data_IF_806965463111
#
_entry.id   IF_806965463111
#
_cell.length_a   1.000
_cell.length_b   1.000
_cell.length_c   1.000
_cell.angle_alpha   90.00
_cell.angle_beta   90.00
_cell.angle_gamma   90.00
#
_symmetry.space_group_name_H-M   'P 1'
#
loop_
_entity.id
_entity.type
_entity.pdbx_description
1 polymer ?
#
# COMPACT_ATOMS: atom_id res chain seq x y z
N UNK A 1 1.62 5.29 -19.80
CA UNK A 1 0.85 4.51 -19.11
C UNK A 1 1.24 4.67 -17.44
N UNK A 2 0.83 5.61 -17.15
CA UNK A 2 1.12 5.15 -15.23
C UNK A 2 0.46 4.25 -14.42
N UNK A 3 0.66 3.69 -13.91
CA UNK A 3 -0.10 2.81 -12.76
C UNK A 3 -1.38 3.41 -12.45
N UNK A 4 -2.51 3.19 -12.50
CA UNK A 4 -3.55 3.57 -12.22
C UNK A 4 -3.63 2.85 -10.60
N UNK A 5 -3.19 4.71 -9.91
CA UNK A 5 -3.76 4.40 -8.35
C UNK A 5 -4.74 3.73 -7.71
N UNK A 6 -5.39 3.60 -8.11
CA UNK A 6 -7.22 2.85 -8.35
C UNK A 6 -7.32 1.32 -8.45
N UNK A 7 -5.97 0.96 -9.20
CA UNK A 7 -6.03 -0.63 -9.16
C UNK A 7 -5.48 -0.99 -8.09
N UNK A 8 -4.57 -0.10 -6.86
CA UNK A 8 -3.60 -0.44 -6.24
C UNK A 8 -4.49 -0.49 -4.88
N UNK A 9 -5.60 0.23 -4.80
CA UNK A 9 -6.84 0.49 -3.81
C UNK A 9 -7.81 -0.43 -3.80
N UNK A 10 -8.11 -1.09 -5.36
CA UNK A 10 -9.24 -1.64 -5.26
C UNK A 10 -8.65 -3.04 -5.01
N UNK A 11 -7.32 -3.44 -5.39
CA UNK A 11 -6.72 -4.51 -4.95
C UNK A 11 -6.82 -5.25 -3.34
N UNK A 12 -6.47 -4.15 -2.43
CA UNK A 12 -6.32 -4.37 -1.35
C UNK A 12 -7.77 -3.52 -0.71
N UNK A 13 -8.57 -3.92 -1.08
CA UNK A 13 -9.86 -3.36 -1.08
C UNK A 13 -10.34 -1.91 0.24
N UNK A 14 -9.55 -1.22 -0.09
CA UNK A 14 -9.49 0.24 0.57
C UNK A 14 -9.46 1.42 -0.11
N UNK A 15 -10.12 2.36 -0.29
CA UNK A 15 -10.06 3.65 -0.85
C UNK A 15 -9.92 4.84 0.13
N UNK A 16 -8.52 5.21 0.12
CA UNK A 16 -7.99 6.13 0.84
C UNK A 16 -9.27 7.49 0.78
N UNK A 17 -10.18 7.58 -0.14
CA UNK A 17 -10.92 8.85 -0.12
C UNK A 17 -10.41 10.21 0.07
N UNK A 18 -8.96 10.15 -0.78
CA UNK A 18 -8.22 11.37 -0.77
C UNK A 18 -7.46 11.25 -2.31
N UNK A 19 -7.67 12.13 -2.56
CA UNK A 19 -6.97 12.75 -4.03
C UNK A 19 -5.94 13.94 -3.93
N UNK A 20 -5.53 14.48 -2.89
CA UNK A 20 -4.50 15.55 -2.78
C UNK A 20 -3.46 14.62 -1.32
N UNK A 21 -2.17 15.09 -1.45
CA UNK A 21 -1.15 15.24 -0.40
C UNK A 21 -1.63 15.79 0.70
N UNK A 22 -2.23 16.95 0.41
CA UNK A 22 -2.69 17.61 1.88
C UNK A 22 -3.67 17.14 2.65
N UNK A 23 -4.22 16.32 2.18
CA UNK A 23 -5.63 15.57 2.91
C UNK A 23 -4.77 13.96 3.53
N UNK A 24 -3.86 13.85 3.50
CA UNK A 24 -3.11 12.77 4.34
C UNK A 24 -3.75 12.84 5.87
N UNK A 25 -3.88 13.94 6.49
CA UNK A 25 -4.15 14.04 7.61
C UNK A 25 -5.61 13.68 8.04
N UNK A 26 -6.59 13.90 6.82
CA UNK A 26 -8.15 13.88 7.02
C UNK A 26 -8.56 12.14 6.46
N UNK A 27 -7.54 11.29 6.27
CA UNK A 27 -7.75 9.93 5.83
C UNK A 27 -8.55 9.60 7.40
N UNK A 28 -9.95 8.90 7.27
CA UNK A 28 -10.53 8.48 7.91
C UNK A 28 -9.90 6.86 8.05
N UNK A 29 -10.56 6.59 9.74
CA UNK A 29 -10.07 5.30 9.82
C UNK A 29 -10.69 4.57 9.01
N UNK A 30 -10.27 3.14 8.46
CA UNK A 30 -11.51 2.19 7.88
C UNK A 30 -12.38 1.53 8.55
N UNK A 31 -13.78 1.03 8.46
CA UNK A 31 -14.81 0.24 8.64
C UNK A 31 -14.14 -1.14 9.08
N UNK A 32 -13.22 -1.78 8.23
CA UNK A 32 -12.67 -2.90 8.79
C UNK A 32 -10.87 -2.62 8.12
N UNK A 33 -10.28 -3.93 8.64
CA UNK A 33 -8.64 -3.77 9.67
C UNK A 33 -7.88 -3.55 7.87
N UNK A 34 -7.06 -2.64 8.43
CA UNK A 34 -6.28 -2.41 9.52
C UNK A 34 -6.76 -1.15 10.37
N UNK A 35 -7.69 -1.69 12.04
CA UNK A 35 -8.25 0.02 12.71
C UNK A 35 -7.01 0.43 13.03
N UNK A 36 -6.28 -0.01 13.94
CA UNK A 36 -4.71 0.43 14.41
C UNK A 36 -3.96 0.45 13.74
N UNK A 37 -3.32 1.61 14.31
CA UNK A 37 -1.90 2.51 12.98
C UNK A 37 -2.39 2.39 11.74
N UNK A 38 -3.94 3.15 10.99
CA UNK A 38 -4.20 3.18 9.99
C UNK A 38 -2.99 3.98 8.81
N UNK A 39 -3.19 4.99 9.46
CA UNK A 39 -2.61 6.03 9.02
C UNK A 39 -1.49 5.58 8.68
N UNK A 40 -0.52 4.75 9.51
CA UNK A 40 0.71 4.27 9.29
C UNK A 40 0.81 3.52 7.88
N UNK A 41 0.17 2.27 7.69
CA UNK A 41 -0.20 1.67 6.89
C UNK A 41 -0.75 2.37 5.61
N UNK A 42 -1.69 3.33 5.51
CA UNK A 42 -1.50 4.38 4.42
C UNK A 42 -0.57 4.91 4.00
N UNK A 43 0.53 5.67 5.04
CA UNK A 43 1.64 6.14 4.31
C UNK A 43 2.38 5.48 3.36
N UNK A 44 2.58 3.88 4.40
CA UNK A 44 3.59 3.28 3.43
C UNK A 44 2.84 2.80 2.21
N UNK A 45 1.64 2.61 2.10
CA UNK A 45 0.99 2.15 0.39
C UNK A 45 1.42 3.77 -0.16
N UNK A 46 1.29 4.99 -0.16
CA UNK A 46 1.06 6.42 -0.56
C UNK A 46 2.54 6.10 -0.75
N UNK A 47 3.71 5.92 -0.14
CA UNK A 47 5.25 5.92 -0.38
C UNK A 47 5.71 4.83 -1.37
N UNK A 48 5.40 3.72 -1.30
CA UNK A 48 5.31 2.65 -2.61
C UNK A 48 4.59 3.17 -3.99
N UNK A 49 3.67 3.96 -3.95
CA UNK A 49 2.67 4.56 -4.95
C UNK A 49 3.70 5.60 -5.59
N UNK A 50 4.22 6.27 -4.75
CA UNK A 50 4.84 7.10 -5.37
C UNK A 50 6.40 7.36 -5.83
N UNK A 51 6.77 6.02 -5.21
CA UNK A 51 8.78 5.65 -5.58
C UNK A 51 8.12 4.96 -6.97
N UNK A 52 7.48 4.07 -6.95
CA UNK A 52 6.94 3.32 -7.92
C UNK A 52 6.73 4.44 -9.35
N UNK A 53 5.81 5.43 -9.27
CA UNK A 53 5.57 6.60 -9.97
C UNK A 53 6.69 7.00 -10.63
N UNK A 54 7.77 7.33 -9.81
CA UNK A 54 8.84 8.09 -10.04
C UNK A 54 10.16 6.84 -10.76
N UNK A 55 10.21 5.93 -10.59
CA UNK A 55 10.75 5.20 -11.68
C UNK A 55 10.07 4.71 -12.83
N UNK A 56 8.56 4.99 -13.05
CA UNK A 56 8.00 4.97 -14.10
C UNK A 56 8.54 6.15 -15.20
N UNK A 57 8.28 7.35 -14.52
CA UNK A 57 8.42 8.80 -14.99
C UNK A 57 9.91 9.07 -15.18
N UNK A 58 10.69 8.65 -14.19
CA UNK A 58 12.36 9.42 -14.23
C UNK A 58 13.24 8.13 -14.57
N UNK A 59 12.81 7.24 -14.38
CA UNK A 59 13.63 5.94 -14.77
C UNK A 59 13.60 5.01 -15.62
N UNK A 60 12.15 5.25 -16.60
CA UNK A 60 11.72 4.62 -17.52
C UNK A 60 11.50 3.42 -17.60
N UNK A 61 11.36 3.19 -16.24
CA UNK A 61 11.00 1.62 -15.84
C UNK A 61 9.13 1.20 -16.86
N UNK A 62 9.05 -0.06 -16.89
CA UNK A 62 7.81 -0.02 -17.02
C UNK A 62 6.66 -0.19 -15.89
N UNK A 63 5.67 0.25 -16.27
CA UNK A 63 4.46 0.27 -15.02
C UNK A 63 4.05 -1.22 -14.45
N UNK A 64 4.15 -1.58 -13.31
CA UNK A 64 3.97 -3.13 -13.31
C UNK A 64 3.21 -2.75 -11.30
N UNK A 65 2.12 -3.14 -11.28
CA UNK A 65 0.90 -3.42 -9.90
C UNK A 65 1.78 -4.04 -9.20
N UNK A 66 2.35 -5.35 -10.08
CA UNK A 66 2.82 -6.74 -9.04
C UNK A 66 4.20 -6.56 -8.86
N UNK A 67 5.03 -6.01 -9.54
CA UNK A 67 6.13 -5.04 -8.47
C UNK A 67 5.97 -3.77 -7.56
N UNK A 68 4.78 -2.84 -7.81
CA UNK A 68 4.25 -2.18 -6.24
C UNK A 68 4.37 -2.67 -5.14
N UNK A 69 3.42 -3.98 -5.46
CA UNK A 69 2.75 -5.33 -4.43
C UNK A 69 4.01 -5.60 -3.91
N UNK A 70 5.08 -5.92 -4.37
CA UNK A 70 5.97 -7.17 -4.06
C UNK A 70 6.79 -5.70 -2.85
N UNK A 71 7.06 -4.65 -3.31
CA UNK A 71 7.65 -4.50 -2.36
C UNK A 71 7.27 -3.48 -1.28
N UNK A 72 5.90 -3.41 -1.63
CA UNK A 72 5.20 -2.88 -0.49
C UNK A 72 4.88 -3.93 0.70
N UNK A 73 5.22 -5.15 0.38
CA UNK A 73 5.40 -6.54 1.16
C UNK A 73 6.62 -6.32 1.94
N UNK A 74 7.15 -5.54 1.16
CA UNK A 74 9.03 -6.12 1.95
C UNK A 74 9.53 -4.87 2.68
N UNK A 75 8.80 -3.48 2.17
CA UNK A 75 8.55 -2.74 3.02
C UNK A 75 7.83 -2.43 4.42
N UNK A 76 6.37 -3.51 4.41
CA UNK A 76 5.95 -3.43 5.45
C UNK A 76 6.63 -4.35 7.06
N UNK A 77 8.20 -5.09 6.47
CA UNK A 77 8.81 -5.35 7.83
C UNK A 77 9.61 -4.39 8.04
N UNK A 78 9.94 -3.17 7.19
CA UNK A 78 10.95 -1.66 7.56
C UNK A 78 10.19 -0.59 8.66
N UNK A 79 9.05 -0.70 8.15
CA UNK A 79 7.69 -0.18 8.74
C UNK A 79 7.20 -0.68 10.14
N UNK A 80 7.05 -1.83 10.10
CA UNK A 80 6.90 -2.86 11.28
C UNK A 80 7.86 -2.38 12.43
N UNK A 81 9.50 -2.21 11.95
CA UNK A 81 10.29 -1.68 13.27
C UNK A 81 9.55 -0.48 14.08
N UNK A 82 9.27 0.33 13.59
CA UNK A 82 8.54 1.46 13.94
C UNK A 82 6.91 1.51 15.00
N UNK A 83 6.32 0.09 15.08
CA UNK A 83 5.38 0.05 15.63
C UNK A 83 6.21 -0.88 17.09
N UNK A 84 4.89 -0.64 17.73
CA UNK A 84 5.41 -1.28 19.49
C UNK A 84 4.83 -2.73 19.55
N UNK A 85 5.84 -3.28 19.84
CA UNK A 85 5.32 -4.95 20.32
C UNK A 85 4.57 -5.77 20.46
N UNK A 86 3.40 -4.88 21.54
CA UNK A 86 2.15 -5.48 21.44
C UNK A 86 1.02 -5.49 20.29
N UNK A 87 1.56 -4.56 18.90
CA UNK A 87 0.91 -3.93 18.21
C UNK A 87 1.53 -4.91 17.03
N UNK A 88 2.66 -5.64 16.92
CA UNK A 88 3.00 -6.43 15.58
C UNK A 88 2.33 -7.08 14.80
N UNK A 89 1.03 -7.82 15.78
CA UNK A 89 0.53 -8.50 14.59
C UNK A 89 -0.54 -7.72 13.75
N UNK A 90 -0.92 -6.40 13.86
CA UNK A 90 -1.24 -5.82 13.10
C UNK A 90 -0.53 -5.58 11.74
N UNK A 91 0.98 -5.60 12.35
CA UNK A 91 1.67 -5.69 10.93
C UNK A 91 1.60 -6.82 9.94
N UNK A 92 1.19 -8.00 10.60
CA UNK A 92 1.08 -9.22 10.01
C UNK A 92 -0.29 -8.91 9.05
N UNK A 93 -0.89 -8.73 9.64
CA UNK A 93 -2.26 -8.29 8.90
C UNK A 93 -2.30 -7.26 7.32
N UNK A 94 -1.23 -6.31 7.81
CA UNK A 94 -0.79 -5.05 6.65
C UNK A 94 -0.45 -6.49 5.39
N UNK A 95 0.63 -6.90 5.78
CA UNK A 95 1.42 -7.84 4.81
C UNK A 95 0.16 -8.94 4.49
N UNK A 96 -0.75 -9.87 5.09
CA UNK A 96 -1.72 -10.94 4.57
C UNK A 96 -2.18 -10.10 3.38
N UNK A 97 -2.80 -8.29 4.05
CA UNK A 97 -3.80 -8.17 2.86
C UNK A 97 -3.13 -7.22 1.42
N UNK A 98 -1.58 -7.49 1.74
CA UNK A 98 -1.19 -7.19 -0.10
C UNK A 98 -0.41 -8.15 -0.67
N UNK A 99 -0.46 -9.13 0.34
CA UNK A 99 0.01 -10.58 -0.21
C UNK A 99 -1.55 -11.05 -1.17
N UNK A 100 -2.70 -10.94 -0.58
CA UNK A 100 -3.64 -11.25 -1.14
C UNK A 100 -3.83 -10.53 -2.47
N UNK A 101 -3.83 -9.24 -2.33
CA UNK A 101 -3.54 -8.55 -3.40
C UNK A 101 -2.73 -9.12 -4.46
N UNK A 102 -1.88 -9.44 -4.33
CA UNK A 102 -0.41 -9.72 -5.11
C UNK A 102 -0.52 -10.92 -5.67
N UNK A 103 -1.59 -12.03 -5.11
CA UNK A 103 -1.69 -13.31 -5.70
C UNK A 103 -3.11 -12.76 -6.62
N UNK A 104 -4.15 -12.19 -6.20
CA UNK A 104 -5.10 -12.07 -7.17
C UNK A 104 -4.57 -11.21 -8.49
N UNK A 105 -3.10 -10.56 -8.40
CA UNK A 105 -2.75 -10.02 -9.92
C UNK A 105 -2.11 -11.16 -10.84
N UNK A 106 -1.29 -12.07 -10.04
CA UNK A 106 -0.88 -13.24 -10.58
C UNK A 106 -2.04 -14.38 -10.94
N UNK A 107 -3.12 -14.56 -10.58
CA UNK A 107 -4.16 -15.09 -10.77
C UNK A 107 -4.70 -14.55 -11.95
N UNK A 108 -4.85 -13.76 -12.49
CA UNK A 108 -5.16 -13.14 -13.60
C UNK A 108 -4.89 -13.67 -14.92
N UNK A 109 -5.71 -14.57 -16.03
CA UNK A 109 -4.69 -14.49 -17.24
C UNK A 109 -4.52 -13.58 -17.71
#
# INVERSE_FOLDING_TARGET
MAIRTHAFWDLIGFNPGINQTNSLMAIRRPNEPPKKHFKVFFTLCFRELWIHRNGVVFQGEAPSIHRCLRQAISDTIVWAKRIPTKDKIITQLWKTLLQNALHSVSAAP
#
